data_IF_255399388354
#
_entry.id   IF_255399388354
#
_cell.length_a   1.000
_cell.length_b   1.000
_cell.length_c   1.000
_cell.angle_alpha   90.00
_cell.angle_beta   90.00
_cell.angle_gamma   90.00
#
_symmetry.space_group_name_H-M   'P 1'
#
loop_
_entity.id
_entity.type
_entity.pdbx_description
1 polymer ?
#
# COMPACT_ATOMS: atom_id res chain seq x y z
N UNK A 1 25.19 3.62 -12.55
CA UNK A 1 24.34 2.47 -13.45
C UNK A 1 23.07 2.47 -12.83
N UNK A 2 24.06 1.71 -11.72
CA UNK A 2 23.25 1.11 -9.90
C UNK A 2 21.75 1.43 -9.62
N UNK A 3 21.84 2.84 -9.63
CA UNK A 3 21.26 4.17 -9.05
C UNK A 3 19.60 3.96 -9.81
N UNK A 4 20.11 4.66 -11.78
CA UNK A 4 19.26 4.59 -12.50
C UNK A 4 18.14 3.40 -12.44
N UNK A 5 18.79 2.25 -12.33
CA UNK A 5 18.10 0.32 -12.75
C UNK A 5 17.28 0.75 -11.28
N UNK A 6 17.57 1.09 -10.01
CA UNK A 6 16.77 1.34 -9.27
C UNK A 6 15.64 2.04 -9.09
N UNK A 7 16.06 3.61 -9.60
CA UNK A 7 15.30 4.59 -9.82
C UNK A 7 14.15 3.54 -10.64
N UNK A 8 13.99 3.25 -11.55
CA UNK A 8 13.12 2.34 -12.31
C UNK A 8 12.71 1.38 -12.22
N UNK A 9 13.01 0.34 -11.65
CA UNK A 9 11.94 -0.11 -10.50
C UNK A 9 11.12 0.30 -9.77
N UNK A 10 11.69 1.39 -8.91
CA UNK A 10 11.11 2.28 -8.17
C UNK A 10 9.89 2.42 -8.60
N UNK A 11 10.09 3.40 -9.97
CA UNK A 11 9.09 4.25 -10.26
C UNK A 11 8.23 3.41 -10.97
N UNK A 12 8.31 2.05 -11.44
CA UNK A 12 7.51 1.49 -12.12
C UNK A 12 6.54 0.36 -11.58
N UNK A 13 7.43 0.20 -10.20
CA UNK A 13 6.49 -1.34 -9.78
C UNK A 13 6.48 -0.46 -8.24
N UNK A 14 5.28 -1.16 -7.35
CA UNK A 14 5.09 -1.02 -6.59
C UNK A 14 6.21 -2.47 -5.31
N UNK A 15 6.42 -1.72 -4.64
CA UNK A 15 7.26 -2.45 -3.72
C UNK A 15 6.93 -2.38 -1.89
N UNK A 16 6.81 -3.77 -1.31
CA UNK A 16 6.86 -4.23 -0.26
C UNK A 16 8.17 -4.40 0.42
N UNK A 17 8.88 -3.89 1.35
CA UNK A 17 10.34 -4.31 2.41
C UNK A 17 10.04 -4.42 3.25
N UNK A 18 10.79 -5.82 3.84
CA UNK A 18 10.47 -6.64 4.99
C UNK A 18 12.06 -6.48 5.73
N UNK A 19 12.44 -6.74 7.03
CA UNK A 19 13.61 -6.35 7.62
C UNK A 19 14.39 -5.16 7.58
N UNK A 20 13.63 -4.16 7.03
CA UNK A 20 14.73 -3.16 5.52
C UNK A 20 14.53 -2.01 7.00
N UNK A 21 15.54 -1.20 7.72
CA UNK A 21 15.92 -0.02 8.18
C UNK A 21 15.76 1.05 7.25
N UNK A 22 14.88 1.86 7.86
CA UNK A 22 15.11 3.20 7.38
C UNK A 22 16.66 4.27 7.39
N UNK A 23 17.23 3.26 7.72
CA UNK A 23 19.07 4.11 8.21
C UNK A 23 20.12 3.63 6.40
N UNK A 24 19.40 3.16 5.78
CA UNK A 24 19.88 3.25 4.15
C UNK A 24 18.98 4.68 3.25
N UNK A 25 20.48 5.47 3.82
CA UNK A 25 20.34 6.67 2.99
C UNK A 25 20.46 6.71 2.06
N UNK A 26 21.12 5.90 0.70
CA UNK A 26 21.46 5.82 -0.74
C UNK A 26 19.70 5.58 -1.10
N UNK A 27 19.30 4.44 -0.51
CA UNK A 27 17.96 3.84 -0.89
C UNK A 27 17.13 5.21 -0.75
N UNK A 28 16.77 5.54 0.49
CA UNK A 28 16.29 7.09 0.55
C UNK A 28 16.28 7.85 -0.49
N UNK A 29 16.97 8.24 -0.48
CA UNK A 29 17.03 9.58 -1.82
C UNK A 29 16.96 9.14 -3.42
N UNK A 30 16.94 7.86 -3.85
CA UNK A 30 16.00 7.22 -4.64
C UNK A 30 14.47 7.32 -4.35
N UNK A 31 14.09 7.00 -2.99
CA UNK A 31 12.49 7.12 -2.93
C UNK A 31 12.12 8.91 -3.05
N UNK A 32 12.75 9.54 -2.51
CA UNK A 32 12.71 10.98 -2.67
C UNK A 32 12.92 11.56 -3.84
N UNK A 33 13.76 10.86 -4.91
CA UNK A 33 13.52 11.75 -6.11
C UNK A 33 12.82 11.17 -6.97
N UNK A 34 11.96 9.90 -6.71
CA UNK A 34 10.85 9.42 -7.14
C UNK A 34 9.56 10.20 -7.01
N UNK A 35 9.84 10.01 -5.44
CA UNK A 35 8.54 11.14 -5.09
C UNK A 35 8.48 12.27 -5.72
N UNK A 36 9.59 12.91 -5.85
CA UNK A 36 9.40 14.15 -6.21
C UNK A 36 9.61 14.49 -7.71
N UNK A 37 9.95 13.31 -9.03
CA UNK A 37 9.46 13.29 -9.84
C UNK A 37 8.46 12.94 -10.24
N UNK A 38 7.20 12.08 -9.38
CA UNK A 38 6.12 11.79 -9.82
C UNK A 38 5.21 12.62 -9.22
N UNK A 39 5.22 13.19 -8.19
CA UNK A 39 4.10 13.97 -6.87
C UNK A 39 3.25 12.89 -6.69
N UNK A 40 2.15 13.50 -6.48
CA UNK A 40 0.95 12.52 -6.05
C UNK A 40 0.54 11.30 -6.72
N UNK A 41 1.22 11.07 -8.23
CA UNK A 41 1.08 10.27 -9.06
C UNK A 41 2.09 8.68 -8.58
N UNK A 42 2.97 9.12 -7.94
CA UNK A 42 4.13 8.24 -7.52
C UNK A 42 3.81 6.84 -7.16
N UNK A 43 4.26 5.55 -7.78
CA UNK A 43 3.91 4.66 -6.57
C UNK A 43 4.09 4.69 -5.52
N UNK A 44 3.06 4.28 -4.50
CA UNK A 44 2.87 3.98 -3.09
C UNK A 44 3.75 2.25 -2.70
N UNK A 45 4.37 2.86 -1.78
CA UNK A 45 5.44 1.66 -1.41
C UNK A 45 4.96 1.22 -0.17
N UNK A 46 5.62 0.28 0.40
CA UNK A 46 5.16 0.12 1.77
C UNK A 46 6.52 -0.69 2.12
N UNK A 47 6.67 -0.62 3.62
CA UNK A 47 7.57 -0.78 4.40
C UNK A 47 6.99 -1.21 5.96
N UNK A 48 7.44 -2.84 6.54
CA UNK A 48 6.63 -3.55 7.41
C UNK A 48 7.70 -3.44 8.34
N UNK A 49 7.34 -2.54 9.80
CA UNK A 49 8.84 -2.22 10.55
C UNK A 49 8.13 -2.35 11.96
N UNK A 50 9.19 -2.82 12.78
CA UNK A 50 8.69 -2.50 14.37
C UNK A 50 7.96 -1.39 14.78
N UNK A 51 7.10 -1.44 15.51
CA UNK A 51 7.26 0.32 16.08
C UNK A 51 5.79 0.53 17.61
N UNK A 52 6.17 0.10 18.58
CA UNK A 52 4.91 -0.25 19.72
C UNK A 52 5.04 1.15 20.02
N UNK A 53 5.42 2.53 19.79
CA UNK A 53 4.68 4.10 20.15
C UNK A 53 3.57 4.08 19.05
N UNK A 54 2.40 4.49 19.50
CA UNK A 54 1.67 5.08 18.77
C UNK A 54 1.45 6.25 18.14
N UNK A 55 2.30 7.54 18.69
CA UNK A 55 2.56 8.88 18.44
C UNK A 55 3.69 8.56 17.19
N UNK A 56 4.64 7.78 17.60
CA UNK A 56 5.71 7.73 16.89
C UNK A 56 5.53 7.01 15.39
N UNK A 57 4.56 6.23 15.57
CA UNK A 57 3.99 5.39 14.43
C UNK A 57 2.87 6.64 13.53
N UNK A 58 2.58 7.74 14.00
CA UNK A 58 1.68 8.38 13.72
C UNK A 58 2.73 9.49 12.73
N UNK A 59 3.66 10.20 13.63
CA UNK A 59 5.01 10.93 13.09
C UNK A 59 5.17 10.15 11.96
N UNK A 60 5.96 8.85 11.94
CA UNK A 60 6.81 7.87 11.06
C UNK A 60 5.87 7.84 9.82
N UNK A 61 4.19 7.52 9.99
CA UNK A 61 3.65 7.58 8.46
C UNK A 61 3.41 8.72 7.72
N UNK A 62 2.97 9.93 8.67
CA UNK A 62 3.03 10.94 7.72
C UNK A 62 4.59 11.41 6.96
N UNK A 63 5.57 11.10 7.88
CA UNK A 63 6.96 11.27 7.48
C UNK A 63 7.37 10.54 5.99
N UNK A 64 6.70 9.23 6.53
CA UNK A 64 7.35 8.35 5.25
C UNK A 64 6.62 8.61 4.12
N UNK A 65 5.21 8.59 3.88
CA UNK A 65 4.39 9.20 3.09
C UNK A 65 4.65 10.59 2.01
N UNK A 66 5.21 11.68 3.21
CA UNK A 66 5.28 12.94 2.22
C UNK A 66 6.49 13.01 1.56
N UNK A 67 7.88 12.38 2.29
CA UNK A 67 8.74 12.41 1.78
C UNK A 67 9.30 11.51 1.00
N UNK A 68 8.66 10.29 1.29
CA UNK A 68 9.06 8.55 0.31
C UNK A 68 8.37 8.46 -0.07
N UNK A 69 6.91 8.71 0.17
CA UNK A 69 5.76 7.80 -0.21
C UNK A 69 5.58 6.54 -0.26
N UNK A 70 6.48 6.04 0.87
CA UNK A 70 6.37 4.86 1.19
C UNK A 70 4.99 4.92 2.77
N UNK A 71 4.53 3.83 2.63
CA UNK A 71 3.34 3.59 3.56
C UNK A 71 3.96 2.18 4.57
N UNK A 72 4.11 3.13 5.45
CA UNK A 72 4.53 1.70 6.63
C UNK A 72 3.35 0.80 7.37
N UNK A 73 3.51 -0.07 7.26
CA UNK A 73 2.77 -1.03 8.49
C UNK A 73 3.45 -1.56 9.53
N UNK A 74 3.16 -0.89 10.45
CA UNK A 74 3.62 -1.59 11.61
C UNK A 74 3.06 -2.50 12.50
N UNK A 75 4.32 -3.42 12.96
CA UNK A 75 3.77 -4.25 14.32
C UNK A 75 4.33 -3.94 15.41
N UNK A 76 3.88 -4.43 16.34
CA UNK A 76 4.50 -4.77 17.76
C UNK A 76 4.86 -5.88 18.12
N UNK A 77 5.66 -6.38 18.59
CA UNK A 77 6.51 -7.64 19.40
C UNK A 77 5.61 -7.59 20.63
N UNK A 78 4.42 -8.00 21.03
CA UNK A 78 3.26 -7.92 22.00
C UNK A 78 5.05 -9.02 22.80
N UNK A 79 4.66 -8.77 24.52
CA UNK A 79 5.54 -9.70 25.35
C UNK A 79 4.76 -11.00 25.08
N UNK A 80 5.45 -11.99 25.50
CA UNK A 80 5.43 -13.37 24.88
C UNK A 80 4.32 -13.81 25.66
N UNK A 81 2.60 -13.21 26.03
CA UNK A 81 1.94 -13.77 27.20
C UNK A 81 0.60 -12.82 26.26
N UNK A 82 0.55 -12.53 25.07
CA UNK A 82 -0.55 -12.10 24.74
C UNK A 82 -0.87 -12.89 23.15
N UNK A 83 -2.24 -12.85 22.46
CA UNK A 83 -2.11 -13.83 21.56
C UNK A 83 -2.20 -12.35 20.40
N UNK A 84 -1.18 -12.74 19.29
CA UNK A 84 -0.86 -11.95 18.38
C UNK A 84 -1.37 -11.17 17.37
N UNK A 85 -2.88 -11.66 17.46
CA UNK A 85 -3.63 -11.29 16.24
C UNK A 85 -4.91 -10.00 17.09
N UNK A 86 -4.72 -9.99 18.48
CA UNK A 86 -5.76 -9.49 19.84
C UNK A 86 -5.83 -7.87 19.26
N UNK A 87 -4.93 -6.95 19.15
CA UNK A 87 -4.89 -5.76 19.19
C UNK A 87 -4.59 -5.23 18.04
N UNK A 88 -5.35 -5.04 16.81
CA UNK A 88 -5.00 -3.76 15.59
C UNK A 88 -5.90 -4.36 14.85
N UNK A 89 -6.94 -3.92 14.54
CA UNK A 89 -7.72 -4.33 12.97
C UNK A 89 -6.52 -4.92 11.73
N UNK A 90 -7.20 -6.17 12.02
CA UNK A 90 -6.92 -7.83 11.75
C UNK A 90 -6.69 -7.30 9.73
N UNK A 91 -5.39 -7.06 9.76
CA UNK A 91 -5.18 -6.69 8.48
C UNK A 91 -5.61 -7.86 6.94
N UNK A 92 -5.85 -9.04 7.80
CA UNK A 92 -6.21 -9.58 6.94
C UNK A 92 -8.10 -9.50 6.66
N UNK A 93 -8.65 -8.94 7.71
CA UNK A 93 -9.96 -8.18 7.21
C UNK A 93 -10.04 -7.00 6.28
N UNK A 94 -9.31 -6.43 6.40
CA UNK A 94 -8.86 -5.10 5.62
C UNK A 94 -8.51 -5.81 4.02
N UNK A 95 -7.65 -6.63 4.37
CA UNK A 95 -7.26 -7.38 2.59
C UNK A 95 -8.39 -8.33 2.16
N UNK A 96 -8.99 -8.43 2.81
CA UNK A 96 -10.42 -9.25 2.70
C UNK A 96 -11.76 -8.51 1.96
N UNK A 97 -11.67 -7.19 2.73
CA UNK A 97 -12.60 -6.34 2.33
C UNK A 97 -12.37 -5.56 1.23
N UNK A 98 -11.07 -5.37 1.38
CA UNK A 98 -10.82 -5.00 -0.49
C UNK A 98 -11.19 -5.67 -1.43
N UNK A 99 -10.65 -7.48 -1.34
CA UNK A 99 -11.50 -8.14 -2.15
C UNK A 99 -12.58 -8.61 -2.34
N UNK A 100 -13.06 -7.90 -0.97
CA UNK A 100 -14.88 -8.10 -1.44
C UNK A 100 -15.63 -6.71 -2.40
N UNK A 101 -15.33 -5.46 -1.81
CA UNK A 101 -15.20 -4.30 -2.67
C UNK A 101 -14.83 -4.66 -4.61
N UNK A 102 -14.06 -4.97 -4.77
CA UNK A 102 -13.21 -5.53 -5.83
C UNK A 102 -14.26 -6.17 -6.75
N UNK A 103 -15.16 -7.25 -6.21
CA UNK A 103 -15.99 -8.33 -6.58
C UNK A 103 -17.34 -7.63 -6.68
N UNK A 104 -17.19 -7.05 -5.14
CA UNK A 104 -19.04 -6.08 -5.12
C UNK A 104 -19.00 -5.29 -7.22
N UNK A 105 -17.68 -4.71 -7.30
CA UNK A 105 -17.46 -3.74 -8.35
C UNK A 105 -17.69 -4.62 -9.44
N UNK A 106 -17.38 -5.55 -9.79
CA UNK A 106 -17.37 -6.27 -11.13
C UNK A 106 -18.75 -7.06 -10.94
N UNK A 107 -19.42 -7.45 -9.96
CA UNK A 107 -21.06 -7.91 -10.16
C UNK A 107 -21.38 -6.49 -10.43
N UNK A 108 -21.35 -5.48 -10.35
CA UNK A 108 -22.01 -4.41 -10.67
C UNK A 108 -21.93 -3.94 -11.80
N UNK A 109 -20.81 -4.21 -12.51
CA UNK A 109 -19.82 -4.03 -13.68
C UNK A 109 -20.50 -5.10 -14.85
N UNK A 110 -21.22 -6.32 -14.29
CA UNK A 110 -21.04 -7.13 -15.24
C UNK A 110 -22.55 -7.10 -15.44
N UNK A 111 -23.42 -6.50 -14.32
CA UNK A 111 -25.48 -6.64 -14.18
C UNK A 111 -25.57 -5.42 -15.18
N UNK A 112 -24.71 -3.98 -15.02
CA UNK A 112 -25.35 -2.92 -15.94
C UNK A 112 -24.64 -3.64 -17.71
N UNK A 113 -23.59 -4.23 -17.70
CA UNK A 113 -23.47 -4.97 -19.18
C UNK A 113 -24.51 -5.88 -19.26
N UNK A 114 -25.33 -6.68 -19.17
CA UNK A 114 -26.39 -7.73 -19.14
C UNK A 114 -27.67 -6.46 -19.24
N UNK A 115 -27.64 -5.36 -18.82
CA UNK A 115 -29.05 -4.70 -19.00
C UNK A 115 -29.19 -4.00 -19.94
N UNK A 116 -27.71 -3.91 -20.53
CA UNK A 116 -27.56 -3.11 -21.72
C UNK A 116 -27.60 -3.60 -22.85
N UNK A 117 -27.59 -5.01 -22.58
CA UNK A 117 -27.67 -6.11 -23.90
C UNK A 117 -28.88 -6.64 -24.00
N UNK A 118 -29.81 -6.91 -22.66
CA UNK A 118 -31.24 -7.06 -22.87
C UNK A 118 -32.30 -6.06 -23.32
N UNK A 119 -31.75 -4.19 -22.88
CA UNK A 119 -32.46 -3.06 -23.92
C UNK A 119 -31.89 -2.89 -25.53
N UNK A 120 -30.93 -3.86 -26.02
CA UNK A 120 -30.82 -3.78 -27.28
C UNK A 120 -32.03 -4.55 -27.77
N UNK A 121 -32.35 -5.83 -27.51
CA UNK A 121 -33.02 -6.73 -28.13
C UNK A 121 -34.31 -6.35 -28.02
N UNK A 122 -34.69 -5.47 -27.01
CA UNK A 122 -36.48 -4.92 -26.92
C UNK A 122 -36.88 -3.66 -27.80
N UNK A 123 -35.64 -3.32 -28.59
CA UNK A 123 -35.77 -1.68 -29.46
C UNK A 123 -35.96 -2.74 -31.41
N UNK A 124 -35.75 -3.85 -31.37
CA UNK A 124 -35.89 -4.42 -32.85
C UNK A 124 -36.63 -5.08 -33.22
#
# INVERSE_FOLDING_TARGET
LAVRILWSIISSFRMCFIGFGMSDFDLLSIFRKTRWDFGRGAPRHFVIMEESNHEARKTNRIYLRDKYGIDPIFFSKQESNKNPYVEEENIVDKLLDLGAVERSLQKDSNQLFEMSQSNKHTES
#
